data_IF_236838318712
#
_entry.id   IF_236838318712
#
_cell.length_a   1.000
_cell.length_b   1.000
_cell.length_c   1.000
_cell.angle_alpha   90.00
_cell.angle_beta   90.00
_cell.angle_gamma   90.00
#
_symmetry.space_group_name_H-M   'P 1'
#
loop_
_entity.id
_entity.type
_entity.pdbx_description
1 polymer ?
#
# COMPACT_ATOMS: atom_id res chain seq x y z
N UNK A 1 -16.93 3.62 9.58
CA UNK A 1 -16.36 2.79 8.78
C UNK A 1 -17.09 2.71 7.21
N UNK A 2 -18.18 2.48 8.02
CA UNK A 2 -19.54 2.17 6.46
C UNK A 2 -19.54 3.04 5.51
N UNK A 3 -20.06 4.84 6.17
CA UNK A 3 -20.29 5.48 5.38
C UNK A 3 -18.46 6.13 4.69
N UNK A 4 -17.42 5.39 5.20
CA UNK A 4 -16.40 6.48 4.50
C UNK A 4 -16.07 5.01 3.17
N UNK A 5 -16.11 3.46 3.12
CA UNK A 5 -16.09 2.93 2.18
C UNK A 5 -16.96 3.30 1.31
N UNK A 6 -18.45 3.43 1.39
CA UNK A 6 -19.63 3.72 0.49
C UNK A 6 -19.38 5.01 0.26
N UNK A 7 -18.38 6.03 0.04
CA UNK A 7 -18.45 7.33 -0.38
C UNK A 7 -17.21 6.71 -1.33
N UNK A 8 -16.77 5.82 -1.48
CA UNK A 8 -15.66 5.52 -3.05
C UNK A 8 -16.41 5.48 -4.10
N UNK A 9 -15.46 5.69 -5.07
CA UNK A 9 -16.01 5.15 -6.35
C UNK A 9 -16.58 3.72 -6.34
N UNK A 10 -17.45 3.90 -7.43
CA UNK A 10 -17.97 2.25 -7.28
C UNK A 10 -17.71 1.20 -8.18
N UNK A 11 -16.49 1.65 -9.02
CA UNK A 11 -15.90 0.68 -9.61
C UNK A 11 -14.66 0.05 -8.82
N UNK A 12 -13.87 1.26 -7.73
CA UNK A 12 -12.88 0.61 -6.81
C UNK A 12 -13.76 -0.19 -5.74
N UNK A 13 -14.79 -0.04 -5.60
CA UNK A 13 -15.68 -1.20 -4.64
C UNK A 13 -15.97 -2.11 -5.08
N UNK A 14 -16.16 -2.45 -6.49
CA UNK A 14 -16.46 -3.75 -7.27
C UNK A 14 -15.16 -4.36 -7.08
N UNK A 15 -14.12 -3.60 -7.78
CA UNK A 15 -12.79 -4.54 -7.98
C UNK A 15 -12.59 -5.03 -6.78
N UNK A 16 -12.37 -4.55 -5.50
CA UNK A 16 -11.83 -5.04 -4.73
C UNK A 16 -12.77 -6.15 -3.89
N UNK A 17 -14.36 -6.00 -3.68
CA UNK A 17 -15.19 -7.28 -3.94
C UNK A 17 -14.78 -8.28 -4.37
N UNK A 18 -14.31 -8.10 -5.73
CA UNK A 18 -14.50 -9.10 -6.86
C UNK A 18 -13.02 -9.84 -6.48
N UNK A 19 -11.77 -9.08 -6.24
CA UNK A 19 -10.73 -9.42 -5.89
C UNK A 19 -10.77 -10.32 -4.74
N UNK A 20 -11.42 -10.10 -3.59
CA UNK A 20 -11.33 -10.92 -2.36
C UNK A 20 -12.83 -11.49 -2.66
N UNK A 21 -13.12 -12.09 -3.63
CA UNK A 21 -14.44 -12.74 -3.84
C UNK A 21 -15.44 -12.76 -2.62
N UNK A 22 -15.94 -11.43 -2.37
CA UNK A 22 -16.36 -11.18 -0.77
C UNK A 22 -17.75 -10.28 -1.38
N UNK A 23 -18.77 -11.03 -0.92
CA UNK A 23 -20.16 -10.20 -1.64
C UNK A 23 -20.76 -10.18 -0.15
N UNK A 24 -22.54 -9.54 -0.64
CA UNK A 24 -23.29 -9.41 0.09
C UNK A 24 -23.76 -10.58 0.43
N UNK A 25 -23.94 -11.91 1.82
CA UNK A 25 -24.87 -12.70 1.70
C UNK A 25 -25.13 -13.38 0.53
N UNK A 26 -26.18 -13.68 0.25
CA UNK A 26 -27.11 -14.80 -0.63
C UNK A 26 -26.37 -14.84 -2.68
N UNK A 27 -26.02 -13.11 -2.27
CA UNK A 27 -25.88 -13.02 -3.93
C UNK A 27 -24.31 -13.58 -3.97
N UNK A 28 -23.52 -13.56 -3.68
CA UNK A 28 -21.32 -14.30 -3.51
C UNK A 28 -22.24 -14.82 -4.46
N UNK A 29 -23.14 -16.51 -4.91
CA UNK A 29 -23.15 -17.25 -5.52
C UNK A 29 -23.07 -16.47 -7.08
N UNK A 30 -23.86 -15.90 -7.01
CA UNK A 30 -24.65 -15.20 -8.29
C UNK A 30 -24.18 -14.07 -8.83
N UNK A 31 -23.25 -13.22 -8.00
CA UNK A 31 -22.30 -12.48 -8.68
C UNK A 31 -20.81 -12.91 -9.26
N UNK A 32 -20.38 -14.20 -8.07
CA UNK A 32 -19.11 -14.61 -8.63
C UNK A 32 -18.95 -14.92 -10.24
N UNK A 33 -20.43 -15.27 -10.56
CA UNK A 33 -21.02 -15.95 -12.00
C UNK A 33 -20.85 -15.09 -13.38
N UNK A 34 -20.51 -13.54 -13.07
CA UNK A 34 -21.20 -12.68 -13.60
C UNK A 34 -19.79 -12.42 -14.42
N UNK A 35 -19.77 -12.30 -16.08
CA UNK A 35 -18.28 -11.98 -16.39
C UNK A 35 -18.02 -10.77 -16.19
N UNK A 36 -18.93 -9.52 -15.97
CA UNK A 36 -18.88 -8.18 -15.74
C UNK A 36 -19.76 -7.54 -14.65
N UNK A 37 -19.11 -7.44 -13.82
CA UNK A 37 -20.27 -6.66 -12.82
C UNK A 37 -20.63 -5.56 -13.03
N UNK A 38 -22.03 -5.39 -13.15
CA UNK A 38 -22.99 -3.99 -13.45
C UNK A 38 -23.03 -3.14 -11.94
N UNK A 39 -23.22 -1.91 -12.00
CA UNK A 39 -23.54 -0.84 -11.03
C UNK A 39 -25.33 -0.97 -10.62
N UNK A 40 -25.96 -2.07 -11.47
CA UNK A 40 -27.47 -2.24 -10.86
C UNK A 40 -27.50 -3.65 -10.20
N UNK A 41 -26.33 -4.26 -10.66
CA UNK A 41 -26.45 -5.62 -9.70
C UNK A 41 -25.73 -5.66 -8.01
N UNK A 42 -25.11 -4.32 -8.21
CA UNK A 42 -24.75 -4.00 -6.23
C UNK A 42 -24.71 -2.87 -6.06
N UNK A 43 -25.42 -2.49 -5.36
CA UNK A 43 -24.93 -1.33 -4.56
C UNK A 43 -24.01 -0.82 -3.66
N UNK A 44 -22.95 0.65 -4.06
CA UNK A 44 -22.53 1.10 -2.92
C UNK A 44 -22.21 0.01 -1.59
N UNK A 45 -23.37 0.55 -1.12
CA UNK A 45 -23.13 0.25 0.74
C UNK A 45 -23.42 -1.27 0.72
N UNK A 46 -24.12 -1.88 -0.19
CA UNK A 46 -23.98 -3.71 -0.05
C UNK A 46 -22.49 -3.93 -0.09
N UNK A 47 -21.30 -3.22 -1.18
CA UNK A 47 -20.33 -3.61 -1.42
C UNK A 47 -19.70 -3.01 0.00
N UNK A 48 -19.95 -2.08 0.77
CA UNK A 48 -19.60 -1.89 1.79
C UNK A 48 -19.23 -2.34 3.00
N UNK A 49 -21.26 -2.89 2.97
CA UNK A 49 -21.11 -3.50 4.53
C UNK A 49 -20.35 -5.10 4.20
N UNK A 50 -20.25 -5.65 2.97
CA UNK A 50 -19.40 -7.06 2.59
C UNK A 50 -18.20 -6.84 3.29
N UNK A 51 -16.98 -5.70 2.73
CA UNK A 51 -15.86 -5.54 2.98
C UNK A 51 -15.47 -4.76 4.52
N UNK A 52 -17.16 -4.71 5.14
CA UNK A 52 -16.37 -4.43 6.61
C UNK A 52 -17.04 -5.96 7.44
N UNK A 53 -17.71 -6.68 6.91
CA UNK A 53 -18.07 -8.23 7.53
C UNK A 53 -16.41 -8.99 7.27
N UNK A 54 -16.20 -8.77 6.29
CA UNK A 54 -14.71 -9.45 5.70
C UNK A 54 -13.56 -9.17 6.46
N UNK A 55 -13.51 -7.99 6.93
CA UNK A 55 -12.71 -7.08 7.51
C UNK A 55 -12.74 -7.44 9.10
N UNK A 56 -14.14 -7.66 9.91
CA UNK A 56 -14.03 -7.62 11.16
C UNK A 56 -13.78 -9.22 11.19
N UNK A 57 -14.48 -10.09 10.42
CA UNK A 57 -14.56 -11.81 11.11
C UNK A 57 -13.50 -12.68 9.84
N UNK A 58 -12.45 -12.29 9.18
CA UNK A 58 -12.29 -12.80 7.90
C UNK A 58 -10.84 -12.44 8.13
N UNK A 59 -10.50 -11.45 8.47
CA UNK A 59 -8.80 -11.16 8.84
C UNK A 59 -8.48 -10.97 10.11
N UNK A 60 -7.75 -11.99 10.58
CA UNK A 60 -7.34 -12.24 11.93
C UNK A 60 -6.67 -11.10 11.87
N UNK A 61 -6.44 -11.00 13.61
CA UNK A 61 -5.42 -9.86 14.28
C UNK A 61 -3.87 -10.01 14.39
N UNK A 62 -3.65 -10.36 12.77
CA UNK A 62 -2.32 -9.72 12.61
C UNK A 62 -2.43 -8.29 12.14
N UNK A 63 -0.52 -7.96 12.65
CA UNK A 63 -0.06 -6.78 12.63
C UNK A 63 0.20 -6.49 10.96
N UNK A 64 -0.42 -5.53 10.00
CA UNK A 64 -0.32 -5.33 8.92
C UNK A 64 0.92 -5.96 8.17
N UNK A 65 1.40 -7.04 7.38
CA UNK A 65 2.14 -6.69 6.35
C UNK A 65 1.28 -6.98 4.97
N UNK A 66 1.46 -6.11 4.09
CA UNK A 66 1.42 -6.40 2.65
C UNK A 66 2.73 -6.37 1.72
N UNK A 67 2.60 -7.08 0.71
CA UNK A 67 3.22 -7.50 -0.39
C UNK A 67 2.65 -7.87 -1.65
N UNK A 68 2.32 -8.95 -1.34
CA UNK A 68 1.17 -9.69 -2.52
C UNK A 68 0.46 -10.65 -1.64
N UNK A 69 -1.77 -10.42 -1.76
CA UNK A 69 -2.46 -11.11 -0.93
C UNK A 69 -1.92 -12.69 -1.28
N UNK A 70 -1.84 -13.99 -0.31
CA UNK A 70 -1.30 -15.09 -0.85
C UNK A 70 -3.02 -15.77 0.28
N UNK A 71 -3.59 -15.58 -0.79
CA UNK A 71 -4.90 -16.56 -0.41
C UNK A 71 -4.59 -18.05 0.51
N UNK A 72 -4.91 -17.97 1.45
CA UNK A 72 -5.06 -19.36 2.48
C UNK A 72 -5.67 -20.42 2.03
N UNK A 73 -6.81 -20.28 0.75
CA UNK A 73 -7.64 -21.19 0.95
C UNK A 73 -7.88 -21.29 -0.93
N UNK A 74 -7.37 -20.75 -1.54
CA UNK A 74 -7.16 -20.49 -3.45
C UNK A 74 -5.93 -20.89 -3.67
N UNK A 75 -5.66 -21.33 -4.80
CA UNK A 75 -4.83 -21.17 -5.88
C UNK A 75 -4.42 -19.58 -6.16
N UNK A 76 -3.08 -19.12 -6.10
CA UNK A 76 -2.84 -17.67 -6.33
C UNK A 76 -2.69 -17.61 -7.88
N UNK A 77 -3.46 -16.77 -8.31
CA UNK A 77 -3.81 -15.96 -10.09
C UNK A 77 -2.16 -15.72 -10.49
N UNK A 78 -2.10 -16.94 -11.60
CA UNK A 78 -0.88 -16.36 -12.08
C UNK A 78 -0.88 -14.81 -13.21
N UNK A 79 -0.05 -14.08 -13.40
CA UNK A 79 0.41 -12.45 -13.59
C UNK A 79 1.30 -12.82 -14.52
N UNK A 80 1.54 -13.34 -15.67
CA UNK A 80 2.29 -13.34 -16.87
C UNK A 80 2.96 -12.01 -17.47
N UNK A 81 2.21 -10.92 -17.27
CA UNK A 81 2.54 -9.88 -18.07
C UNK A 81 3.22 -8.98 -16.51
N UNK A 82 3.06 -9.25 -15.82
CA UNK A 82 3.69 -8.44 -14.99
C UNK A 82 5.50 -8.83 -14.44
N UNK A 83 6.62 -8.29 -15.93
CA UNK A 83 7.80 -8.70 -15.82
C UNK A 83 8.67 -7.63 -14.22
N UNK A 84 9.03 -8.99 -13.91
CA UNK A 84 10.04 -8.34 -12.60
C UNK A 84 11.44 -7.76 -13.17
N UNK A 85 10.57 -6.67 -13.37
CA UNK A 85 12.39 -5.52 -13.81
C UNK A 85 13.60 -5.45 -12.65
N UNK A 86 14.14 -6.63 -12.70
CA UNK A 86 15.15 -6.72 -11.29
C UNK A 86 16.66 -6.55 -11.20
N UNK A 87 16.94 -6.77 -12.42
CA UNK A 87 18.41 -7.30 -13.13
C UNK A 87 19.43 -6.49 -13.66
N UNK A 88 19.36 -5.27 -13.83
CA UNK A 88 20.17 -4.39 -14.28
C UNK A 88 21.08 -2.90 -13.39
N UNK A 89 19.93 -2.54 -12.49
CA UNK A 89 20.48 -1.37 -11.66
C UNK A 89 20.62 -1.80 -10.27
N UNK A 90 20.26 -3.12 -10.11
CA UNK A 90 20.36 -3.03 -8.71
C UNK A 90 21.31 -3.24 -7.17
N UNK A 91 23.39 -3.56 -8.00
CA UNK A 91 23.92 -3.92 -7.36
C UNK A 91 24.70 -2.84 -6.89
N UNK A 92 24.70 -1.51 -7.78
CA UNK A 92 24.95 -0.14 -7.09
C UNK A 92 24.28 0.26 -5.86
N UNK A 93 22.86 0.07 -6.50
CA UNK A 93 21.91 0.69 -5.17
C UNK A 93 21.84 -0.27 -3.78
N UNK A 94 21.89 -1.60 -4.12
CA UNK A 94 22.12 -2.41 -2.93
C UNK A 94 23.60 -1.66 -2.23
N UNK A 95 24.44 -1.72 -2.58
CA UNK A 95 25.86 -1.01 -1.62
C UNK A 95 25.96 0.12 -1.32
N UNK A 96 24.72 1.02 -1.58
CA UNK A 96 24.11 2.30 -0.73
C UNK A 96 23.12 2.00 0.18
N UNK A 97 22.08 0.85 -0.06
CA UNK A 97 21.52 0.64 1.08
C UNK A 97 21.59 -0.24 2.21
N UNK A 98 21.25 0.18 3.24
CA UNK A 98 21.45 -0.68 4.65
C UNK A 98 20.80 -2.42 4.32
N UNK A 99 21.59 -3.22 3.93
CA UNK A 99 20.84 -4.23 3.91
C UNK A 99 20.12 -4.60 5.66
N UNK A 100 19.12 -4.47 6.19
CA UNK A 100 18.29 -4.20 7.01
C UNK A 100 17.83 -5.89 7.25
N UNK A 101 18.38 -6.55 8.12
CA UNK A 101 17.01 -8.12 8.60
C UNK A 101 16.18 -7.81 8.71
N UNK A 102 15.36 -9.10 8.84
CA UNK A 102 13.88 -8.77 9.30
C UNK A 102 13.90 -7.70 11.04
N UNK A 103 14.71 -9.06 11.84
CA UNK A 103 14.90 -8.18 13.25
C UNK A 103 15.23 -6.93 13.29
N UNK A 104 16.47 -6.39 12.68
CA UNK A 104 17.03 -5.13 12.59
C UNK A 104 16.01 -4.30 12.11
N UNK A 105 15.05 -4.72 11.31
CA UNK A 105 14.29 -3.74 10.38
C UNK A 105 13.01 -3.63 11.52
N UNK A 106 12.76 -4.69 12.53
CA UNK A 106 11.53 -4.33 13.93
C UNK A 106 12.10 -3.44 14.68
N UNK A 107 13.09 -3.95 15.19
CA UNK A 107 13.83 -3.38 16.25
C UNK A 107 14.11 -1.49 15.68
N UNK A 108 14.57 -1.36 14.62
CA UNK A 108 14.63 0.49 14.18
C UNK A 108 13.17 1.20 13.92
N UNK A 109 12.63 0.29 14.00
CA UNK A 109 11.21 0.63 13.72
C UNK A 109 10.24 0.87 15.18
N UNK A 110 10.98 -0.09 16.10
CA UNK A 110 10.09 0.21 17.29
C UNK A 110 10.64 1.30 18.03
N UNK A 111 11.96 1.39 18.18
CA UNK A 111 12.80 2.65 18.65
C UNK A 111 12.51 3.76 17.50
N UNK A 112 11.74 4.41 16.60
CA UNK A 112 11.45 4.95 16.04
C UNK A 112 9.82 5.16 16.49
N UNK A 113 9.45 4.55 16.24
CA UNK A 113 8.15 4.55 16.92
C UNK A 113 7.72 5.07 18.45
N UNK A 114 8.84 4.56 19.16
CA UNK A 114 8.61 5.08 20.68
C UNK A 114 9.19 6.88 20.87
N UNK A 115 9.44 7.18 19.73
CA UNK A 115 9.52 8.95 19.49
C UNK A 115 8.85 9.63 18.43
N UNK A 116 8.23 8.77 17.76
CA UNK A 116 7.12 9.52 17.07
C UNK A 116 5.72 10.07 17.73
N UNK A 117 6.00 11.77 17.23
CA UNK A 117 4.60 12.37 17.88
C UNK A 117 3.44 12.66 17.26
N UNK A 118 2.28 12.84 17.19
CA UNK A 118 1.09 12.80 16.49
C UNK A 118 1.49 13.29 14.96
N UNK A 119 2.10 14.55 14.92
CA UNK A 119 2.40 15.03 13.66
C UNK A 119 3.63 14.17 12.41
N UNK A 120 4.55 13.43 13.37
CA UNK A 120 4.85 12.19 12.19
C UNK A 120 4.32 10.71 11.92
N UNK A 121 3.18 10.64 12.99
CA UNK A 121 2.52 9.85 12.71
C UNK A 121 1.50 9.78 11.28
N UNK A 122 0.87 11.26 11.73
CA UNK A 122 0.11 11.63 10.26
C UNK A 122 0.99 11.95 8.98
N UNK A 123 2.21 11.79 8.84
CA UNK A 123 2.94 12.00 7.94
C UNK A 123 3.31 10.62 7.65
N UNK A 124 3.97 10.02 8.70
CA UNK A 124 3.95 8.50 7.46
C UNK A 124 2.69 8.16 6.80
N UNK A 125 1.49 8.29 7.47
CA UNK A 125 0.79 7.89 6.86
C UNK A 125 -0.23 8.90 4.92
N UNK A 126 0.68 10.05 5.20
CA UNK A 126 0.41 10.55 4.12
C UNK A 126 1.70 10.07 3.32
N UNK A 127 2.68 9.97 3.94
CA UNK A 127 4.12 9.63 2.51
C UNK A 127 3.40 8.24 1.85
N UNK A 128 2.80 6.97 3.24
CA UNK A 128 2.56 5.82 1.89
C UNK A 128 1.41 6.46 1.15
N UNK A 129 0.34 7.36 0.81
CA UNK A 129 -0.65 7.69 0.18
C UNK A 129 0.25 8.63 -0.90
N UNK A 130 1.10 9.21 -0.48
CA UNK A 130 1.30 10.23 -2.33
C UNK A 130 2.48 8.73 -2.46
N UNK A 131 3.19 7.98 -2.21
CA UNK A 131 3.72 7.15 -3.07
C UNK A 131 3.23 5.81 -3.48
N UNK A 132 2.14 5.55 -3.16
CA UNK A 132 1.16 4.94 -4.11
C UNK A 132 0.03 5.67 -5.18
N UNK A 133 0.26 6.75 -5.28
CA UNK A 133 -0.20 7.46 -6.33
C UNK A 133 0.67 7.71 -8.05
N UNK A 134 0.49 7.46 -8.60
CA UNK A 134 0.25 7.67 -10.33
C UNK A 134 1.47 8.90 -10.32
N UNK A 135 2.62 8.05 -10.55
CA UNK A 135 3.79 9.43 -10.78
C UNK A 135 3.77 9.57 -12.03
N UNK A 136 2.99 9.76 -13.42
CA UNK A 136 3.04 10.35 -14.55
C UNK A 136 1.16 9.98 -14.59
N UNK A 137 0.78 10.37 -15.77
CA UNK A 137 -0.86 10.52 -16.26
C UNK A 137 -0.66 9.63 -17.37
N UNK A 138 -2.00 9.49 -17.82
CA UNK A 138 -2.50 8.95 -18.99
C UNK A 138 -1.34 9.42 -20.12
N UNK A 139 -0.77 10.74 -20.65
CA UNK A 139 -0.16 10.82 -21.17
C UNK A 139 2.07 11.12 -20.61
N UNK A 140 2.13 10.19 -19.73
CA UNK A 140 2.90 10.42 -19.61
C UNK A 140 3.87 11.30 -19.17
N UNK A 141 2.89 12.48 -18.87
CA UNK A 141 3.67 13.77 -18.12
C UNK A 141 3.76 13.50 -16.36
N UNK A 142 4.46 14.05 -15.69
CA UNK A 142 4.54 13.70 -14.72
C UNK A 142 3.28 14.70 -13.73
N UNK A 143 2.62 13.53 -12.69
CA UNK A 143 1.38 14.17 -11.93
C UNK A 143 2.33 14.53 -10.39
N UNK A 144 1.79 15.71 -10.34
CA UNK A 144 2.32 16.29 -9.21
C UNK A 144 4.07 16.34 -9.26
N UNK A 145 3.94 16.73 -7.70
CA UNK A 145 5.51 16.93 -7.68
C UNK A 145 5.97 15.99 -6.19
N UNK A 146 6.62 15.34 -6.09
CA UNK A 146 6.66 14.26 -5.14
C UNK A 146 7.68 15.03 -3.95
N UNK A 147 8.51 15.01 -4.70
CA UNK A 147 9.62 15.92 -3.53
C UNK A 147 9.08 17.19 -3.02
N UNK A 148 8.59 17.95 -3.69
CA UNK A 148 7.96 18.92 -3.03
C UNK A 148 6.81 18.52 -1.83
N UNK A 149 6.28 17.46 -2.25
CA UNK A 149 5.59 16.70 -0.47
C UNK A 149 6.04 16.33 0.18
N UNK A 150 7.25 15.42 -0.03
CA UNK A 150 8.20 14.97 0.98
C UNK A 150 8.44 15.67 2.09
N UNK A 151 9.22 17.30 1.43
CA UNK A 151 9.63 18.27 2.00
C UNK A 151 8.97 19.04 3.03
N UNK A 152 7.53 18.62 2.99
CA UNK A 152 6.70 19.34 4.13
C UNK A 152 6.23 18.29 5.47
N UNK A 153 6.58 16.90 5.16
CA UNK A 153 6.78 15.93 6.20
C UNK A 153 8.09 16.04 7.14
N UNK A 154 7.90 15.44 8.21
CA UNK A 154 8.44 15.39 9.30
C UNK A 154 9.91 14.02 8.97
N UNK A 155 11.25 14.14 9.21
CA UNK A 155 12.56 13.45 9.15
C UNK A 155 12.19 12.41 10.10
N UNK A 156 11.53 11.78 10.78
CA UNK A 156 11.36 10.74 11.71
C UNK A 156 10.26 9.89 10.74
N UNK A 157 9.16 10.68 10.25
CA UNK A 157 8.25 10.16 9.59
C UNK A 157 9.18 9.87 8.23
N UNK A 158 9.60 10.02 7.45
CA UNK A 158 10.67 9.55 6.11
C UNK A 158 11.60 8.61 6.65
N UNK A 159 12.11 8.69 7.45
CA UNK A 159 13.24 7.60 8.19
C UNK A 159 12.15 6.56 8.17
N UNK A 160 11.41 6.44 9.33
CA UNK A 160 9.98 5.33 8.86
C UNK A 160 9.89 4.60 7.89
N UNK A 161 9.49 5.50 6.88
CA UNK A 161 9.55 4.91 5.31
C UNK A 161 10.21 4.32 4.89
N UNK A 162 11.13 4.99 5.17
CA UNK A 162 12.59 4.35 4.37
C UNK A 162 12.63 2.90 5.14
N UNK A 163 12.69 2.85 6.58
CA UNK A 163 12.81 1.46 6.83
C UNK A 163 11.58 0.92 6.92
N UNK A 164 10.92 1.03 6.52
CA UNK A 164 9.27 0.23 6.11
C UNK A 164 9.69 -0.34 4.82
N UNK A 165 10.48 0.08 3.86
CA UNK A 165 10.50 0.13 2.11
C UNK A 165 11.65 -0.90 2.10
N UNK A 166 12.48 -1.07 3.40
CA UNK A 166 14.12 -1.29 3.02
C UNK A 166 14.39 -0.62 2.12
N UNK A 167 14.12 0.63 2.58
CA UNK A 167 15.23 1.54 1.53
C UNK A 167 16.18 2.76 2.47
N UNK A 168 16.62 2.17 3.69
CA UNK A 168 17.10 3.21 4.33
C UNK A 168 18.43 2.83 3.96
N UNK A 169 19.33 4.74 4.04
CA UNK A 169 20.82 4.61 3.31
C UNK A 169 21.77 4.48 4.43
N UNK A 170 22.77 3.75 4.26
CA UNK A 170 23.77 3.34 5.09
C UNK A 170 24.57 4.71 5.39
N UNK A 171 25.06 4.99 6.69
CA UNK A 171 25.78 6.13 7.50
C UNK A 171 24.70 7.19 7.61
N UNK A 172 25.38 8.35 7.69
CA UNK A 172 24.73 9.66 8.28
C UNK A 172 23.81 10.15 6.82
N UNK A 173 22.53 10.17 6.99
CA UNK A 173 21.61 11.08 6.15
C UNK A 173 20.83 11.97 7.14
N UNK A 174 20.21 12.88 5.97
CA UNK A 174 19.69 13.67 6.06
C UNK A 174 18.43 13.83 5.65
N UNK A 175 17.67 15.08 5.61
CA UNK A 175 16.23 14.77 5.12
C UNK A 175 16.28 14.44 3.62
N UNK A 176 17.27 15.70 3.37
CA UNK A 176 16.98 15.52 1.49
C UNK A 176 17.60 14.13 0.56
N UNK A 177 18.49 13.20 1.73
CA UNK A 177 18.73 12.04 0.94
C UNK A 177 17.64 11.37 1.17
N UNK A 178 16.94 11.16 2.63
CA UNK A 178 15.61 10.59 2.45
C UNK A 178 14.82 10.58 1.69
N UNK A 179 14.44 11.85 1.12
CA UNK A 179 13.51 12.31 0.00
C UNK A 179 13.66 11.93 -1.39
N UNK A 180 15.29 11.84 -1.94
CA UNK A 180 15.52 11.27 -2.85
C UNK A 180 15.45 9.86 -3.19
N UNK A 181 15.37 9.21 -1.90
CA UNK A 181 15.56 7.33 -1.98
C UNK A 181 13.76 7.31 -1.61
N UNK A 182 12.96 8.16 -1.58
CA UNK A 182 11.93 7.53 -1.76
C UNK A 182 11.27 8.37 -2.88
N UNK A 183 11.78 9.20 -3.78
CA UNK A 183 11.73 9.80 -5.05
C UNK A 183 12.01 8.89 -6.01
N UNK A 184 13.34 8.02 -5.73
CA UNK A 184 13.89 7.01 -6.46
C UNK A 184 13.43 5.88 -6.83
N UNK A 185 12.71 5.28 -5.38
CA UNK A 185 11.74 4.24 -5.57
C UNK A 185 10.42 4.23 -5.96
#
# INVERSE_FOLDING_TARGET
LQKYISSRKWAALAYVCNDLNHFPGDKRKKLSLLPVLRKRDISKNAMAEALISWRINDVEKAQFAWSHFMPTKSELPEIPWAELNAQHENIQLMNKLQNLTPQNRADLLAELTARLNYKSTCDIGAIHGHLTQPVVNQKGKPIGNLAQTLERMSVSALAFVCIDLNRLLVGNFGKAELIEELVSW
#
